data_IF_182877505247
#
_entry.id   IF_182877505247
#
_cell.length_a   1.000
_cell.length_b   1.000
_cell.length_c   1.000
_cell.angle_alpha   90.00
_cell.angle_beta   90.00
_cell.angle_gamma   90.00
#
_symmetry.space_group_name_H-M   'P 1'
#
loop_
_entity.id
_entity.type
_entity.pdbx_description
1 polymer ?
#
# COMPACT_ATOMS: atom_id res chain seq x y z
N UNK A 1 -5.76 20.85 -8.20
CA UNK A 1 -5.22 20.38 -9.05
C UNK A 1 -3.88 19.87 -8.77
N UNK A 2 -3.38 18.67 -8.67
CA UNK A 2 -2.04 18.02 -8.53
C UNK A 2 -1.98 16.85 -9.83
N UNK A 3 -1.15 17.79 -10.59
CA UNK A 3 -0.46 17.07 -11.54
C UNK A 3 1.10 16.26 -10.67
N UNK A 4 1.04 15.26 -10.58
CA UNK A 4 2.43 14.69 -10.36
C UNK A 4 2.85 14.14 -11.97
N UNK A 5 4.12 14.70 -12.34
CA UNK A 5 4.66 13.95 -13.80
C UNK A 5 6.35 13.10 -12.93
N UNK A 6 5.90 11.99 -13.30
CA UNK A 6 7.05 11.04 -13.17
C UNK A 6 8.12 11.00 -14.54
N UNK A 7 8.96 11.54 -14.40
CA UNK A 7 10.04 11.75 -15.46
C UNK A 7 10.62 10.25 -15.32
N UNK A 8 10.63 9.30 -16.31
CA UNK A 8 11.42 7.73 -16.59
C UNK A 8 12.79 7.97 -17.18
N UNK A 9 13.59 7.02 -15.49
CA UNK A 9 14.98 6.88 -15.98
C UNK A 9 15.32 6.09 -17.02
N UNK A 10 16.16 6.24 -18.10
CA UNK A 10 16.28 5.82 -19.37
C UNK A 10 17.01 4.35 -18.86
N UNK A 11 17.08 3.12 -19.49
CA UNK A 11 17.83 1.93 -19.50
C UNK A 11 18.48 1.84 -20.81
N UNK A 12 20.05 1.83 -20.62
CA UNK A 12 20.62 1.28 -21.69
C UNK A 12 20.87 -0.16 -21.52
N UNK A 13 20.01 -0.42 -23.30
CA UNK A 13 20.50 -2.34 -23.87
C UNK A 13 20.13 -3.45 -23.60
N UNK A 14 19.50 -4.11 -23.47
CA UNK A 14 19.51 -5.84 -22.87
C UNK A 14 18.04 -6.00 -23.96
N UNK A 15 18.42 -7.14 -24.35
CA UNK A 15 17.49 -8.12 -25.44
C UNK A 15 16.10 -8.08 -24.84
N UNK A 16 14.88 -7.49 -25.53
CA UNK A 16 13.90 -7.45 -25.97
C UNK A 16 12.97 -9.06 -25.33
N UNK A 17 12.97 -9.02 -24.55
CA UNK A 17 12.20 -10.43 -23.51
C UNK A 17 10.84 -9.43 -23.12
N UNK A 18 9.46 -9.79 -23.85
CA UNK A 18 8.36 -9.02 -23.51
C UNK A 18 7.87 -9.22 -22.25
N UNK A 19 8.68 -8.17 -21.46
CA UNK A 19 8.18 -8.38 -20.33
C UNK A 19 7.20 -7.11 -20.31
N UNK A 20 5.64 -7.33 -20.18
CA UNK A 20 4.71 -6.41 -19.63
C UNK A 20 4.91 -5.28 -18.49
N UNK A 21 5.65 -4.09 -18.70
CA UNK A 21 5.93 -3.40 -17.45
C UNK A 21 4.37 -2.90 -17.05
N UNK A 22 3.76 -3.19 -16.34
CA UNK A 22 2.76 -2.66 -15.27
C UNK A 22 2.83 -2.37 -14.48
N UNK A 23 2.15 -1.13 -13.73
CA UNK A 23 2.27 -0.67 -12.27
C UNK A 23 1.16 -0.80 -11.57
N UNK A 24 1.89 -1.17 -10.42
CA UNK A 24 0.47 -1.64 -9.29
C UNK A 24 0.31 -0.02 -8.31
N UNK A 25 -1.10 0.29 -7.95
CA UNK A 25 -1.49 1.48 -7.48
C UNK A 25 -2.63 1.22 -6.65
N UNK A 26 -2.43 2.03 -6.08
CA UNK A 26 -3.89 2.13 -4.53
C UNK A 26 -4.12 3.91 -4.99
N UNK A 27 -5.40 4.16 -5.31
CA UNK A 27 -5.32 5.35 -5.17
C UNK A 27 -6.78 5.72 -4.10
N UNK A 28 -6.92 6.74 -3.36
CA UNK A 28 -7.94 6.69 -2.46
C UNK A 28 -8.48 8.37 -2.46
N UNK A 29 -9.77 8.69 -2.72
CA UNK A 29 -10.33 9.83 -2.33
C UNK A 29 -11.19 9.99 -1.08
N UNK A 30 -11.00 11.12 -0.35
CA UNK A 30 -12.20 11.34 0.64
C UNK A 30 -12.65 12.44 0.43
N UNK A 31 -14.28 12.10 0.67
CA UNK A 31 -14.88 13.97 0.66
C UNK A 31 -15.20 13.49 2.34
N UNK A 32 -14.15 14.77 2.80
CA UNK A 32 -14.83 15.16 4.29
C UNK A 32 -15.88 15.72 4.29
N UNK A 33 -16.99 16.40 3.53
CA UNK A 33 -18.01 16.82 3.82
C UNK A 33 -18.73 15.78 3.94
N UNK A 34 -18.60 14.83 3.28
CA UNK A 34 -20.14 13.51 3.29
C UNK A 34 -19.62 12.18 4.07
N UNK A 35 -18.02 12.32 4.25
CA UNK A 35 -16.97 11.43 5.77
C UNK A 35 -17.17 10.14 4.51
N UNK A 36 -17.39 9.95 3.00
CA UNK A 36 -17.13 8.82 1.86
C UNK A 36 -15.65 8.85 1.45
N UNK A 37 -15.31 7.49 1.28
CA UNK A 37 -13.94 7.48 0.75
C UNK A 37 -14.38 6.94 -0.74
N UNK A 38 -13.75 7.04 -1.35
CA UNK A 38 -13.97 6.31 -2.94
C UNK A 38 -12.23 5.56 -3.12
N UNK A 39 -12.23 4.31 -3.58
CA UNK A 39 -10.91 3.58 -3.72
C UNK A 39 -11.37 3.06 -5.01
N UNK A 40 -10.14 2.78 -5.66
CA UNK A 40 -9.65 2.20 -6.88
C UNK A 40 -8.18 1.44 -6.52
N UNK A 41 -7.94 0.02 -7.02
CA UNK A 41 -6.56 -0.45 -6.42
C UNK A 41 -6.27 -1.45 -8.07
N UNK A 42 -5.26 -1.05 -8.30
CA UNK A 42 -4.33 -2.23 -9.17
C UNK A 42 -3.16 -3.28 -8.20
N UNK A 43 -3.60 -4.39 -7.96
CA UNK A 43 -2.77 -5.27 -7.10
C UNK A 43 -2.49 -4.78 -5.64
N UNK A 44 -2.51 -2.98 -5.54
CA UNK A 44 -2.16 -2.41 -3.79
C UNK A 44 -3.46 -2.30 -2.93
N UNK A 45 -4.26 -3.19 -2.33
CA UNK A 45 -5.26 -2.94 -1.11
C UNK A 45 -4.85 -1.78 -0.47
N UNK A 46 -6.33 -1.20 -0.07
CA UNK A 46 -6.28 -0.13 0.64
C UNK A 46 -7.22 -0.67 2.29
N UNK A 47 -6.18 -0.89 3.62
CA UNK A 47 -7.06 -0.96 4.94
C UNK A 47 -7.27 0.08 5.46
N UNK A 48 -9.02 -0.14 5.97
CA UNK A 48 -9.10 0.59 7.37
C UNK A 48 -9.07 -0.15 8.62
N UNK A 49 -8.93 0.60 9.61
CA UNK A 49 -8.82 0.17 10.67
C UNK A 49 -10.03 0.79 11.64
N UNK A 50 -11.03 0.24 12.18
CA UNK A 50 -12.18 1.04 12.76
C UNK A 50 -12.13 0.11 14.45
N UNK A 51 -12.03 0.61 15.47
CA UNK A 51 -12.21 -0.05 16.57
C UNK A 51 -11.34 -1.14 16.75
N UNK A 52 -10.17 -1.33 16.44
CA UNK A 52 -9.15 -2.56 16.07
C UNK A 52 -9.99 -3.63 15.66
N UNK A 53 -10.52 -3.53 14.24
CA UNK A 53 -11.00 -4.34 13.71
C UNK A 53 -10.54 -3.74 12.58
N UNK A 54 -9.94 -4.68 11.62
CA UNK A 54 -9.16 -4.40 10.01
C UNK A 54 -9.95 -4.60 8.90
N UNK A 55 -10.45 -4.02 8.27
CA UNK A 55 -11.02 -4.07 6.82
C UNK A 55 -10.47 -4.02 5.92
N UNK A 56 -10.35 -5.07 4.65
CA UNK A 56 -9.43 -4.59 3.24
C UNK A 56 -10.48 -4.22 2.32
N UNK A 57 -10.61 -3.22 1.96
CA UNK A 57 -11.00 -2.84 0.40
C UNK A 57 -9.93 -3.62 -0.77
N UNK A 58 -10.33 -4.61 -1.15
CA UNK A 58 -9.80 -5.53 -2.13
C UNK A 58 -9.32 -5.01 -3.79
N UNK A 59 -8.02 -4.76 -4.05
CA UNK A 59 -7.34 -4.26 -5.71
C UNK A 59 -8.49 -5.20 -6.58
N UNK A 60 -8.16 -4.84 -7.99
CA UNK A 60 -8.25 -5.83 -8.79
C UNK A 60 -6.89 -6.17 -9.36
N UNK A 61 -7.02 -7.40 -9.52
CA UNK A 61 -6.32 -8.69 -9.72
C UNK A 61 -5.06 -8.46 -11.01
N UNK A 62 -5.02 -7.33 -11.64
CA UNK A 62 -4.00 -6.85 -12.81
C UNK A 62 -3.64 -5.76 -12.62
N UNK A 63 -2.18 -4.73 -12.91
CA UNK A 63 -1.29 -3.69 -12.91
C UNK A 63 -1.96 -2.73 -14.09
N UNK A 64 -1.74 -1.82 -14.17
CA UNK A 64 -1.45 -0.80 -15.07
C UNK A 64 -0.95 -1.16 -15.84
N UNK A 65 -1.04 -1.36 -17.26
CA UNK A 65 -0.09 -1.81 -18.60
C UNK A 65 -0.17 -0.85 -19.70
N UNK A 66 1.08 -0.24 -20.03
CA UNK A 66 1.43 1.03 -20.67
C UNK A 66 0.94 0.64 -22.73
N UNK A 67 0.77 -0.78 -22.68
CA UNK A 67 1.07 -1.44 -23.92
C UNK A 67 -0.30 -1.74 -24.60
N UNK A 68 -1.17 -2.35 -23.40
CA UNK A 68 -2.95 -2.92 -24.19
C UNK A 68 -3.68 -1.74 -24.17
N UNK A 69 -4.55 -2.08 -24.84
CA UNK A 69 -5.39 -0.79 -25.08
C UNK A 69 -6.28 -1.14 -23.22
N UNK A 70 -6.43 -0.75 -22.73
CA UNK A 70 -6.73 -0.41 -21.27
C UNK A 70 -8.15 -0.64 -21.46
N UNK A 71 -8.75 -2.16 -21.51
CA UNK A 71 -9.78 -2.41 -21.69
C UNK A 71 -10.98 -2.87 -20.42
N UNK A 72 -9.92 -3.02 -19.59
CA UNK A 72 -10.50 -3.47 -18.03
C UNK A 72 -10.63 -2.12 -17.21
N UNK A 73 -12.21 -2.49 -16.85
CA UNK A 73 -11.81 -1.04 -15.63
C UNK A 73 -11.65 -1.80 -14.59
N UNK A 74 -11.29 -0.58 -13.94
CA UNK A 74 -11.39 -0.73 -12.46
C UNK A 74 -12.48 -0.68 -11.28
N UNK A 75 -12.67 -1.55 -10.44
CA UNK A 75 -13.80 -1.34 -9.54
C UNK A 75 -13.84 -0.06 -8.63
N UNK A 76 -14.14 0.71 -8.58
CA UNK A 76 -14.63 2.00 -7.68
C UNK A 76 -15.14 1.29 -6.00
N UNK A 77 -14.86 1.33 -5.18
CA UNK A 77 -15.26 0.76 -3.88
C UNK A 77 -15.43 2.44 -2.93
N UNK A 78 -16.98 2.59 -2.42
CA UNK A 78 -17.16 3.65 -2.13
C UNK A 78 -17.50 2.96 -0.27
N UNK A 79 -16.85 3.29 0.79
CA UNK A 79 -16.70 3.28 1.94
C UNK A 79 -17.17 4.38 3.13
N UNK A 80 -18.25 4.63 3.85
CA UNK A 80 -18.76 5.18 4.44
C UNK A 80 -17.58 5.25 6.05
N UNK A 81 -16.52 6.86 5.88
CA UNK A 81 -15.44 6.63 7.03
C UNK A 81 -16.52 7.48 8.16
N UNK A 82 -15.48 6.61 9.41
CA UNK A 82 -16.06 7.33 10.88
C UNK A 82 -14.96 8.16 12.05
N UNK A 83 -15.25 8.82 12.89
CA UNK A 83 -14.02 9.52 13.30
C UNK A 83 -13.36 8.64 14.04
N UNK A 84 -11.82 8.96 13.65
CA UNK A 84 -10.74 7.68 14.24
C UNK A 84 -10.65 6.86 13.45
N UNK A 85 -11.12 6.77 12.27
CA UNK A 85 -10.58 5.79 11.32
C UNK A 85 -8.90 5.77 11.12
N UNK A 86 -8.77 4.87 11.12
CA UNK A 86 -7.13 4.91 10.24
C UNK A 86 -7.03 4.65 9.09
N UNK A 87 -6.73 4.99 7.82
CA UNK A 87 -6.83 4.63 6.44
C UNK A 87 -5.14 4.10 6.44
N UNK A 88 -4.55 2.91 5.58
CA UNK A 88 -3.39 2.96 4.98
C UNK A 88 -3.09 2.22 3.95
N UNK A 89 -2.40 2.54 2.93
CA UNK A 89 -1.80 2.32 1.73
C UNK A 89 -0.56 2.04 1.81
N UNK A 90 0.00 0.57 1.28
CA UNK A 90 1.22 0.55 1.16
C UNK A 90 1.56 -0.45 0.33
N UNK A 91 3.05 0.02 -0.36
CA UNK A 91 3.53 -0.92 -1.42
C UNK A 91 3.02 -2.42 -0.79
N UNK A 92 4.15 -3.88 -1.41
CA UNK A 92 4.54 -4.87 -1.06
C UNK A 92 5.38 -4.83 -0.49
N UNK A 93 6.60 -4.03 -0.89
CA UNK A 93 7.98 -4.18 -0.11
C UNK A 93 7.85 -4.66 1.20
N UNK A 94 7.23 -3.94 2.27
CA UNK A 94 6.83 -4.63 3.89
C UNK A 94 6.71 -5.96 3.91
N UNK A 95 5.75 -6.53 2.82
CA UNK A 95 5.11 -7.75 3.37
C UNK A 95 5.96 -9.04 2.66
N UNK A 96 6.74 -8.26 1.68
CA UNK A 96 7.78 -9.46 0.85
C UNK A 96 9.19 -9.08 1.40
N UNK A 97 9.62 -8.13 2.61
CA UNK A 97 10.84 -8.35 3.29
C UNK A 97 10.95 -9.04 3.88
N UNK A 98 12.38 -10.03 3.50
CA UNK A 98 13.06 -11.22 4.11
C UNK A 98 13.11 -10.76 5.87
N UNK A 99 13.79 -12.07 6.60
CA UNK A 99 14.03 -11.74 8.12
C UNK A 99 13.32 -12.17 8.92
N UNK A 100 13.49 -11.83 10.27
CA UNK A 100 13.12 -12.47 11.27
C UNK A 100 14.02 -13.64 11.92
N UNK A 101 13.73 -14.78 12.90
CA UNK A 101 14.67 -15.50 13.46
C UNK A 101 14.72 -16.85 12.08
N UNK A 102 13.95 -17.14 11.50
CA UNK A 102 14.01 -18.12 10.07
C UNK A 102 14.41 -17.42 8.63
N UNK A 103 14.90 -16.42 8.72
CA UNK A 103 14.96 -15.59 7.35
C UNK A 103 13.52 -15.56 6.29
N UNK A 104 12.64 -15.43 6.65
CA UNK A 104 10.88 -15.75 5.60
C UNK A 104 10.85 -14.47 5.95
N UNK A 105 9.72 -14.32 4.67
CA UNK A 105 8.84 -12.86 4.52
C UNK A 105 8.09 -12.72 5.43
N UNK A 106 7.47 -11.25 5.88
CA UNK A 106 7.33 -10.59 6.83
C UNK A 106 5.36 -11.27 6.50
N UNK A 107 5.01 -11.33 5.31
CA UNK A 107 3.79 -12.13 5.16
C UNK A 107 2.75 -11.01 5.35
N UNK A 108 1.83 -11.24 4.69
CA UNK A 108 0.86 -10.26 4.84
C UNK A 108 -0.21 -9.95 6.46
N UNK A 109 -0.03 -11.54 6.50
CA UNK A 109 -1.29 -11.54 8.07
C UNK A 109 -0.55 -10.65 9.20
N UNK A 110 0.84 -10.57 8.95
CA UNK A 110 2.01 -9.59 10.36
C UNK A 110 1.65 -8.50 9.77
N UNK A 111 1.36 -8.07 8.79
CA UNK A 111 1.03 -6.78 8.62
C UNK A 111 -0.03 -6.32 8.80
N UNK A 112 -1.14 -6.47 8.40
CA UNK A 112 -2.42 -6.66 9.02
C UNK A 112 -2.58 -6.34 10.72
N UNK A 113 -2.04 -7.26 11.28
CA UNK A 113 -1.71 -7.06 13.06
C UNK A 113 -0.94 -5.83 12.85
N UNK A 114 0.18 -5.47 12.54
CA UNK A 114 0.91 -4.38 12.44
C UNK A 114 0.22 -3.65 12.24
N UNK A 115 -0.46 -3.13 11.71
CA UNK A 115 -1.71 -1.84 11.03
C UNK A 115 -2.09 -1.78 11.99
N UNK A 116 -3.43 -3.15 12.66
CA UNK A 116 -3.91 -2.82 14.02
C UNK A 116 -2.94 -1.92 15.15
N UNK A 117 -2.25 -2.65 15.64
CA UNK A 117 -1.35 -2.01 16.50
C UNK A 117 -1.18 -0.49 16.27
N UNK A 118 -0.27 -0.61 14.50
CA UNK A 118 -0.21 0.68 14.83
C UNK A 118 -1.33 1.88 14.45
N UNK A 119 -2.36 1.35 13.92
CA UNK A 119 -3.65 2.19 14.58
C UNK A 119 -4.41 2.70 15.97
N UNK A 120 -4.11 2.26 16.86
CA UNK A 120 -4.03 2.06 18.06
C UNK A 120 -2.91 3.11 19.08
N UNK A 121 -2.11 3.45 18.22
CA UNK A 121 -1.06 4.93 18.80
C UNK A 121 -1.31 6.35 18.13
N UNK A 122 -0.82 7.36 18.83
CA UNK A 122 -1.09 8.21 18.28
C UNK A 122 -0.32 8.48 16.55
N UNK A 123 -1.32 9.19 16.18
CA UNK A 123 -0.59 9.05 14.72
C UNK A 123 0.79 10.07 14.49
N UNK A 124 1.12 10.66 15.16
CA UNK A 124 2.92 11.13 15.14
C UNK A 124 3.37 9.67 15.89
N UNK A 125 3.61 9.03 16.12
CA UNK A 125 4.17 7.78 16.47
C UNK A 125 3.83 6.81 15.68
N UNK A 126 3.01 6.74 14.57
CA UNK A 126 2.61 5.62 13.48
C UNK A 126 3.85 6.03 12.65
N UNK A 127 5.07 6.48 12.05
CA UNK A 127 5.88 6.22 11.36
C UNK A 127 6.76 5.85 12.52
N UNK A 128 7.53 6.22 13.23
CA UNK A 128 8.58 5.61 13.68
C UNK A 128 8.07 4.09 14.47
N UNK A 129 7.17 3.81 15.06
CA UNK A 129 6.31 2.26 15.20
C UNK A 129 6.67 1.40 14.10
N UNK A 130 5.81 1.71 12.24
CA UNK A 130 6.43 1.08 11.39
C UNK A 130 8.03 0.91 10.99
N UNK A 131 8.55 1.64 11.01
CA UNK A 131 10.05 1.66 10.42
C UNK A 131 10.74 0.55 11.80
N UNK A 132 10.33 1.20 12.89
CA UNK A 132 10.82 0.35 13.61
C UNK A 132 10.78 -1.37 13.26
N UNK A 133 9.37 -1.92 13.38
CA UNK A 133 9.19 -3.27 13.06
C UNK A 133 9.73 -3.39 11.60
N UNK A 134 10.10 -2.72 11.16
CA UNK A 134 10.43 -3.17 9.94
C UNK A 134 11.86 -3.59 9.91
N UNK A 135 12.89 -2.45 10.57
CA UNK A 135 14.09 -2.88 10.80
C UNK A 135 14.26 -3.72 11.51
N UNK A 136 13.15 -4.02 12.82
CA UNK A 136 13.50 -5.70 13.71
C UNK A 136 13.38 -6.80 12.89
N UNK A 137 12.49 -6.57 11.71
CA UNK A 137 12.55 -7.72 11.26
C UNK A 137 13.53 -7.70 10.35
N UNK A 138 13.61 -6.50 9.29
CA UNK A 138 14.88 -6.93 8.42
C UNK A 138 16.37 -7.60 8.99
N UNK A 139 16.40 -6.99 10.29
CA UNK A 139 17.78 -7.86 10.77
C UNK A 139 19.27 -6.95 9.59
N UNK A 140 20.32 -8.18 9.53
CA UNK A 140 21.15 -7.96 8.65
C UNK A 140 20.60 -7.93 7.32
N UNK A 141 19.45 -8.80 6.90
CA UNK A 141 18.93 -9.10 5.08
C UNK A 141 18.95 -7.26 4.64
N UNK A 142 19.26 -7.79 3.40
CA UNK A 142 18.99 -6.77 2.10
C UNK A 142 17.27 -6.82 2.19
N UNK A 143 17.28 -5.13 1.82
CA UNK A 143 16.23 -4.65 1.43
C UNK A 143 15.50 -4.84 -0.18
N UNK A 144 14.50 -5.65 -0.21
CA UNK A 144 14.35 -6.64 -1.83
C UNK A 144 13.38 -5.23 -2.52
N UNK A 145 12.87 -4.54 -1.60
CA UNK A 145 12.23 -3.61 -2.70
C UNK A 145 11.56 -2.60 -2.02
N UNK A 146 11.18 -1.25 -2.74
CA UNK A 146 10.60 -0.73 -1.91
C UNK A 146 9.59 -0.29 -1.32
N UNK A 147 9.66 0.14 0.14
CA UNK A 147 8.63 0.13 1.25
C UNK A 147 8.32 1.80 1.45
N UNK A 148 6.59 1.98 0.99
CA UNK A 148 6.14 3.04 1.22
C UNK A 148 4.76 2.62 2.02
N UNK A 149 4.66 3.16 2.99
CA UNK A 149 3.22 3.07 3.79
C UNK A 149 2.97 3.99 4.06
N UNK A 150 1.41 4.41 3.95
CA UNK A 150 1.03 5.78 4.02
C UNK A 150 -0.07 6.18 5.13
N UNK A 151 -0.11 6.67 6.20
CA UNK A 151 -1.23 6.43 7.31
C UNK A 151 -1.76 7.48 7.33
N UNK A 152 -3.47 7.79 7.37
CA UNK A 152 -4.05 9.04 7.75
C UNK A 152 -5.05 8.70 8.69
N UNK A 153 -5.37 9.70 9.58
CA UNK A 153 -6.24 8.87 10.58
C UNK A 153 -7.68 9.99 10.22
N UNK A 154 -8.40 9.77 10.10
CA UNK A 154 -10.09 10.57 10.32
C UNK A 154 -9.99 11.80 11.27
N UNK A 155 -10.85 12.81 11.00
CA UNK A 155 -10.62 13.53 12.22
C UNK A 155 -11.92 13.27 12.85
#
# INVERSE_FOLDING_TARGET
>A
DLAMSVEGVGSAGGRDIGGQDGMDLGMAAVNWETMMLEYAGANNPLYVVRRSELQELKPNKFAICSFEPNTKNYDVQKFPLESSDTLFLATDGFVDQFGGPHGKKFMRRRFRELLVETASLPVMEHEAHLKHQFEAWRGEEEQVDDVLVVSVRVP
#
